data_IF_428137885124
#
_entry.id   IF_428137885124
#
_cell.length_a   1.000
_cell.length_b   1.000
_cell.length_c   1.000
_cell.angle_alpha   90.00
_cell.angle_beta   90.00
_cell.angle_gamma   90.00
#
_symmetry.space_group_name_H-M   'P 1'
#
loop_
_entity.id
_entity.type
_entity.pdbx_description
1 polymer ?
#
# COMPACT_ATOMS: atom_id res chain seq x y z
N UNK A 1 3.86 84.73 -10.32
CA UNK A 1 3.65 84.46 -12.22
C UNK A 1 4.56 83.12 -11.63
N UNK A 2 3.38 81.90 -11.65
CA UNK A 2 3.86 80.63 -12.12
C UNK A 2 3.76 80.15 -13.00
N UNK A 3 4.78 79.77 -14.15
CA UNK A 3 4.54 79.34 -15.20
C UNK A 3 4.21 77.28 -15.11
N UNK A 4 2.98 77.11 -15.75
CA UNK A 4 2.69 76.06 -15.13
C UNK A 4 2.87 74.93 -16.35
N UNK A 5 4.24 74.16 -16.66
CA UNK A 5 4.36 73.47 -17.74
C UNK A 5 3.88 72.54 -17.60
N UNK A 6 2.98 72.40 -18.60
CA UNK A 6 1.92 70.67 -19.32
C UNK A 6 2.94 69.92 -20.10
N UNK A 7 3.69 68.71 -19.24
CA UNK A 7 4.25 67.73 -20.22
C UNK A 7 3.23 67.00 -20.72
N UNK A 8 3.08 67.14 -21.92
CA UNK A 8 2.13 66.31 -22.48
C UNK A 8 2.71 64.76 -22.51
N UNK A 9 2.60 63.95 -21.93
CA UNK A 9 3.16 61.87 -22.08
C UNK A 9 1.95 61.75 -22.79
N UNK A 10 2.39 61.45 -23.92
CA UNK A 10 2.13 60.60 -24.90
C UNK A 10 2.23 59.12 -24.47
N UNK A 11 1.06 58.95 -23.86
CA UNK A 11 1.04 57.17 -23.83
C UNK A 11 0.94 56.69 -24.94
N UNK A 12 2.09 56.25 -25.38
CA UNK A 12 2.01 55.13 -26.26
C UNK A 12 1.67 53.28 -25.75
N UNK A 13 0.05 53.84 -26.22
CA UNK A 13 -0.28 52.33 -26.04
C UNK A 13 0.46 51.38 -26.61
N UNK A 14 0.91 50.67 -25.38
CA UNK A 14 1.51 49.55 -25.68
C UNK A 14 0.14 48.44 -26.78
N UNK A 15 -0.17 48.63 -27.40
CA UNK A 15 -0.91 47.21 -27.95
C UNK A 15 -0.48 45.91 -27.42
N UNK A 16 -0.47 45.41 -26.99
CA UNK A 16 -0.03 44.05 -26.44
C UNK A 16 -0.53 43.32 -27.45
N UNK A 17 0.00 42.88 -28.16
CA UNK A 17 -0.43 41.79 -29.38
C UNK A 17 -0.58 40.97 -28.54
N UNK A 18 -1.75 40.13 -28.64
CA UNK A 18 -2.31 39.30 -27.82
C UNK A 18 -1.10 37.66 -27.96
N UNK A 19 -0.97 37.34 -27.00
CA UNK A 19 0.15 36.33 -27.02
C UNK A 19 -0.29 35.35 -27.72
N UNK A 20 0.14 35.04 -28.89
CA UNK A 20 -0.85 33.64 -29.70
C UNK A 20 -0.62 32.57 -28.69
N UNK A 21 -1.78 31.92 -28.24
CA UNK A 21 -1.78 30.65 -27.58
C UNK A 21 -0.82 29.52 -27.86
N UNK A 22 0.83 29.55 -27.06
CA UNK A 22 1.40 28.33 -27.89
C UNK A 22 0.62 27.38 -28.22
N UNK A 23 0.82 26.91 -29.57
CA UNK A 23 0.15 26.19 -29.87
C UNK A 23 0.87 24.91 -29.39
N UNK A 24 0.83 24.00 -28.72
CA UNK A 24 1.09 23.06 -27.93
C UNK A 24 0.13 21.63 -28.44
N UNK A 25 0.66 20.41 -29.06
CA UNK A 25 0.33 19.42 -29.16
C UNK A 25 1.30 17.73 -28.60
N UNK A 26 0.81 17.28 -27.88
CA UNK A 26 1.52 15.74 -27.47
C UNK A 26 1.03 15.11 -28.40
N UNK A 27 1.49 13.89 -28.86
CA UNK A 27 1.77 12.56 -29.31
C UNK A 27 1.90 11.66 -28.53
N UNK A 28 0.92 10.30 -27.71
CA UNK A 28 1.61 9.73 -27.02
C UNK A 28 1.30 8.16 -27.41
N UNK A 29 2.59 7.45 -27.55
CA UNK A 29 2.55 5.77 -28.29
C UNK A 29 3.08 4.74 -27.46
N UNK A 30 2.61 3.80 -27.21
CA UNK A 30 3.33 2.23 -26.51
C UNK A 30 3.60 1.36 -28.00
N UNK A 31 5.29 1.23 -28.37
CA UNK A 31 5.42 0.72 -29.01
C UNK A 31 5.08 0.79 -30.10
N UNK A 32 5.17 2.27 -30.53
CA UNK A 32 4.82 2.63 -32.32
C UNK A 32 3.09 2.61 -32.41
N UNK A 33 2.28 2.21 -31.25
CA UNK A 33 0.54 2.43 -31.31
C UNK A 33 0.43 3.44 -30.86
N UNK A 34 -0.39 4.32 -31.43
CA UNK A 34 -0.55 5.42 -31.09
C UNK A 34 -1.90 5.20 -29.78
N UNK A 35 -2.00 6.02 -28.52
CA UNK A 35 -3.07 5.74 -27.37
C UNK A 35 -3.51 7.21 -26.97
N UNK A 36 -4.85 7.05 -27.32
CA UNK A 36 -5.27 8.26 -27.07
C UNK A 36 -5.82 8.23 -25.47
N UNK A 37 -6.20 7.10 -25.05
CA UNK A 37 -7.05 7.50 -24.03
C UNK A 37 -6.59 7.58 -22.15
N UNK A 38 -5.23 7.92 -23.00
CA UNK A 38 -4.10 8.49 -21.81
C UNK A 38 -4.52 10.14 -21.20
N UNK A 39 -5.19 11.06 -21.88
CA UNK A 39 -5.58 11.50 -21.22
C UNK A 39 -6.70 11.98 -20.34
N UNK A 40 -6.91 10.66 -20.09
CA UNK A 40 -8.41 10.73 -18.88
C UNK A 40 -8.25 9.84 -17.69
N UNK A 41 -8.58 10.03 -16.78
CA UNK A 41 -8.03 9.29 -15.41
C UNK A 41 -8.69 8.03 -15.62
N UNK A 42 -10.16 8.05 -15.61
CA UNK A 42 -10.94 6.72 -15.91
C UNK A 42 -10.49 5.93 -16.77
N UNK A 43 -9.84 6.21 -17.88
CA UNK A 43 -8.97 5.19 -18.97
C UNK A 43 -7.55 5.47 -19.11
N UNK A 44 -6.54 5.42 -18.04
CA UNK A 44 -4.84 5.29 -18.22
C UNK A 44 -4.83 4.65 -18.94
N UNK A 45 -3.14 5.18 -19.74
CA UNK A 45 -2.33 4.28 -20.48
C UNK A 45 -1.84 3.54 -19.63
N UNK A 46 -2.53 2.01 -20.20
CA UNK A 46 -2.05 0.72 -19.64
C UNK A 46 -0.90 0.60 -20.52
N UNK A 47 0.37 0.29 -19.32
CA UNK A 47 1.73 -0.53 -19.98
C UNK A 47 2.42 -1.11 -18.73
N UNK A 48 3.46 -2.02 -19.27
CA UNK A 48 3.59 -2.98 -18.74
C UNK A 48 4.72 -2.46 -17.93
N UNK A 49 5.03 -2.88 -16.62
CA UNK A 49 6.28 -2.75 -15.64
C UNK A 49 6.91 -3.27 -15.93
N UNK A 50 8.04 -2.95 -16.36
CA UNK A 50 9.19 -3.27 -16.88
C UNK A 50 10.27 -4.95 -16.05
N UNK A 51 9.98 -5.69 -16.72
CA UNK A 51 10.12 -7.08 -16.03
C UNK A 51 11.59 -7.52 -16.30
N UNK A 52 12.56 -6.34 -16.62
CA UNK A 52 13.73 -6.61 -16.22
C UNK A 52 14.63 -5.53 -16.26
N UNK A 53 15.84 -5.11 -16.23
CA UNK A 53 16.43 -3.85 -16.82
C UNK A 53 16.56 -2.90 -17.32
N UNK A 54 16.08 -3.26 -18.39
CA UNK A 54 15.61 -2.60 -19.45
C UNK A 54 14.51 -1.15 -19.48
N UNK A 55 14.54 -0.23 -20.12
CA UNK A 55 13.60 0.47 -20.34
C UNK A 55 13.34 0.26 -21.72
N UNK A 56 12.28 -0.24 -22.86
CA UNK A 56 12.60 -0.48 -24.00
C UNK A 56 10.84 0.22 -24.61
N UNK A 57 10.85 0.28 -25.68
CA UNK A 57 9.64 0.61 -26.35
C UNK A 57 8.42 -0.49 -25.76
N UNK A 58 8.68 -1.42 -25.26
CA UNK A 58 7.34 -2.17 -25.21
C UNK A 58 6.94 -1.88 -23.71
N UNK A 59 7.30 -1.42 -22.53
CA UNK A 59 7.65 -0.90 -21.26
C UNK A 59 7.25 0.86 -21.37
N UNK A 60 7.63 1.52 -22.06
CA UNK A 60 7.45 2.70 -21.92
C UNK A 60 6.71 3.44 -22.74
N UNK A 61 5.78 4.26 -22.60
CA UNK A 61 5.09 5.07 -23.79
C UNK A 61 6.06 6.07 -23.71
N UNK A 62 6.12 6.44 -25.24
CA UNK A 62 6.89 7.96 -26.04
C UNK A 62 5.38 8.77 -25.97
N UNK A 63 6.23 9.77 -25.77
CA UNK A 63 5.63 11.20 -25.65
C UNK A 63 6.21 11.95 -27.01
N UNK A 64 5.42 12.55 -27.63
CA UNK A 64 6.32 13.43 -28.50
C UNK A 64 5.48 15.17 -28.43
N UNK A 65 5.88 15.91 -27.88
CA UNK A 65 5.44 17.19 -27.74
C UNK A 65 5.75 18.06 -28.74
N UNK A 66 4.55 18.58 -29.82
CA UNK A 66 5.10 19.73 -30.64
C UNK A 66 4.88 20.97 -30.21
N UNK A 67 5.78 21.85 -30.33
CA UNK A 67 5.94 23.29 -29.85
C UNK A 67 6.28 24.08 -30.45
N UNK A 68 6.48 25.36 -29.96
CA UNK A 68 7.11 26.33 -31.36
C UNK A 68 9.20 26.27 -31.13
N UNK A 69 9.42 26.75 -31.91
CA UNK A 69 11.20 26.62 -31.85
C UNK A 69 11.73 27.62 -30.67
N UNK A 70 12.78 26.65 -30.34
CA UNK A 70 13.57 28.16 -29.09
C UNK A 70 12.66 27.84 -27.83
N UNK A 71 11.89 27.05 -27.76
CA UNK A 71 10.98 26.69 -26.51
C UNK A 71 11.36 26.00 -25.48
N UNK A 72 11.21 25.67 -24.50
CA UNK A 72 11.21 24.40 -23.27
C UNK A 72 9.92 23.85 -23.09
N UNK A 73 10.08 22.46 -22.93
CA UNK A 73 8.44 21.37 -22.43
C UNK A 73 9.10 21.34 -21.05
N UNK A 74 8.30 21.32 -20.40
CA UNK A 74 8.43 21.12 -18.86
C UNK A 74 7.56 19.43 -19.29
N UNK A 75 8.25 18.86 -18.02
CA UNK A 75 7.92 17.58 -17.85
C UNK A 75 7.58 17.13 -16.21
N UNK A 76 6.59 16.84 -15.43
CA UNK A 76 6.31 16.63 -14.02
C UNK A 76 5.50 15.16 -14.18
N UNK A 77 6.39 13.89 -13.45
CA UNK A 77 5.31 13.07 -13.86
C UNK A 77 5.13 12.46 -11.88
N UNK A 78 4.00 11.77 -11.95
CA UNK A 78 4.11 11.40 -10.39
C UNK A 78 3.86 9.77 -10.53
N UNK A 79 4.19 8.87 -9.56
CA UNK A 79 3.73 7.73 -9.87
C UNK A 79 4.59 6.97 -10.64
N UNK A 80 5.29 7.94 -11.88
CA UNK A 80 5.67 6.92 -12.80
C UNK A 80 7.36 7.59 -13.04
N UNK A 81 8.05 7.57 -14.21
CA UNK A 81 9.22 7.60 -14.29
C UNK A 81 9.29 8.43 -15.91
N UNK A 82 10.17 9.39 -15.89
CA UNK A 82 10.47 10.30 -17.39
C UNK A 82 11.81 10.03 -17.87
N UNK A 83 12.20 9.62 -19.16
CA UNK A 83 13.50 9.13 -19.54
C UNK A 83 13.59 10.28 -20.59
N UNK A 84 14.76 10.84 -21.16
CA UNK A 84 15.09 11.26 -22.10
C UNK A 84 15.60 10.52 -23.76
N UNK A 85 15.51 9.55 -22.90
CA UNK A 85 15.99 8.30 -23.98
C UNK A 85 16.10 6.96 -23.65
N UNK A 86 15.48 5.66 -24.51
CA UNK A 86 15.09 4.39 -23.88
C UNK A 86 16.33 3.81 -23.27
N UNK A 87 16.49 3.09 -22.05
CA UNK A 87 17.88 2.34 -21.51
C UNK A 87 17.71 0.98 -22.31
N UNK A 88 18.22 0.54 -23.72
CA UNK A 88 18.19 -0.63 -23.79
C UNK A 88 19.20 -1.66 -23.45
N UNK A 89 20.10 -1.68 -22.95
CA UNK A 89 20.90 -2.21 -22.21
C UNK A 89 21.43 -1.21 -20.84
N UNK A 90 21.87 -2.51 -19.78
CA UNK A 90 22.37 -2.85 -18.57
C UNK A 90 21.94 -1.46 -17.58
N UNK A 91 21.53 -0.62 -17.68
CA UNK A 91 21.07 0.80 -16.65
C UNK A 91 19.97 -0.46 -15.80
N UNK A 92 20.47 -0.43 -14.92
CA UNK A 92 19.52 -1.18 -13.75
C UNK A 92 18.33 -0.34 -13.34
N UNK A 93 16.89 -0.66 -13.90
CA UNK A 93 15.57 0.36 -13.52
C UNK A 93 15.53 0.39 -12.31
N UNK A 94 16.39 -0.01 -11.40
CA UNK A 94 16.48 0.28 -9.96
C UNK A 94 17.06 1.17 -9.92
N UNK A 95 17.99 1.47 -10.02
CA UNK A 95 18.68 2.81 -9.94
C UNK A 95 18.63 4.28 -10.50
N UNK A 96 17.90 4.77 -10.23
CA UNK A 96 17.71 6.26 -10.77
C UNK A 96 17.45 6.26 -12.27
N UNK A 97 17.25 5.80 -13.24
CA UNK A 97 17.29 5.73 -14.64
C UNK A 97 16.35 6.72 -15.18
N UNK A 98 16.00 7.50 -14.79
CA UNK A 98 14.76 8.83 -14.43
C UNK A 98 14.60 9.57 -13.42
N UNK A 99 13.91 10.44 -13.59
CA UNK A 99 13.59 11.62 -12.79
C UNK A 99 12.05 11.38 -13.15
N UNK A 100 11.35 12.64 -11.80
CA UNK A 100 10.05 12.57 -11.54
C UNK A 100 9.82 14.04 -12.12
N UNK A 101 10.66 14.89 -12.97
CA UNK A 101 10.77 15.92 -13.57
C UNK A 101 11.66 15.82 -14.91
N UNK A 102 11.55 16.77 -15.84
CA UNK A 102 12.18 16.94 -17.06
C UNK A 102 12.37 17.93 -17.86
N UNK A 103 12.96 18.81 -18.25
CA UNK A 103 12.60 19.99 -18.69
C UNK A 103 13.90 19.87 -20.53
N UNK A 104 13.28 19.98 -21.57
CA UNK A 104 13.50 19.38 -22.81
C UNK A 104 13.66 20.74 -23.46
N UNK A 105 14.59 21.51 -24.03
CA UNK A 105 14.41 22.56 -24.77
C UNK A 105 14.88 22.01 -26.57
N UNK A 106 14.14 22.68 -27.24
CA UNK A 106 13.49 22.25 -28.55
C UNK A 106 14.99 22.85 -29.20
N UNK A 107 15.55 23.95 -28.81
CA UNK A 107 16.51 24.58 -29.58
C UNK A 107 16.09 25.23 -30.99
N UNK A 108 16.23 24.19 -32.04
CA UNK A 108 16.14 25.09 -33.71
C UNK A 108 14.90 24.35 -33.95
N UNK A 109 14.57 22.74 -33.67
CA UNK A 109 13.70 22.14 -33.37
C UNK A 109 11.88 22.56 -33.27
N UNK A 110 10.70 21.57 -33.59
CA UNK A 110 9.75 21.99 -32.62
C UNK A 110 9.31 21.09 -32.19
N UNK A 111 9.88 19.68 -31.64
CA UNK A 111 9.27 18.38 -30.93
C UNK A 111 10.57 18.32 -29.80
N UNK A 112 10.05 17.88 -28.98
CA UNK A 112 10.47 17.39 -27.36
C UNK A 112 9.26 15.87 -27.44
N UNK A 113 10.86 15.25 -27.38
CA UNK A 113 10.41 13.43 -27.50
C UNK A 113 11.02 12.63 -26.00
N UNK A 114 10.09 12.19 -25.32
CA UNK A 114 10.88 11.58 -23.90
C UNK A 114 9.85 10.12 -23.89
N UNK A 115 9.90 9.55 -22.77
CA UNK A 115 9.40 8.44 -22.56
C UNK A 115 9.10 8.20 -21.42
N UNK A 116 8.03 7.78 -20.82
CA UNK A 116 7.65 7.50 -19.64
C UNK A 116 7.57 5.79 -19.13
N UNK A 117 7.79 5.44 -17.67
CA UNK A 117 7.58 4.19 -17.32
C UNK A 117 7.01 4.30 -16.16
N UNK A 118 6.18 3.19 -15.60
CA UNK A 118 6.03 2.60 -14.07
C UNK A 118 6.50 1.47 -13.19
N UNK A 119 6.80 1.51 -12.47
CA UNK A 119 7.74 0.86 -11.58
C UNK A 119 6.07 0.28 -10.39
N UNK A 120 4.68 0.81 -10.95
CA UNK A 120 3.96 0.53 -9.76
C UNK A 120 2.44 0.27 -10.80
N UNK A 121 0.93 -0.17 -10.00
CA UNK A 121 0.55 -0.34 -10.56
C UNK A 121 -0.92 0.63 -10.63
N UNK A 122 -0.36 1.73 -9.42
CA UNK A 122 -1.01 2.72 -9.22
C UNK A 122 -0.92 3.55 -10.51
N UNK A 123 -2.38 4.14 -10.59
CA UNK A 123 -2.73 5.55 -11.71
C UNK A 123 -1.60 6.87 -11.38
N UNK A 124 -0.37 6.75 -12.71
CA UNK A 124 0.22 7.79 -12.50
C UNK A 124 -0.02 8.87 -13.42
N UNK A 125 0.53 10.49 -13.03
CA UNK A 125 0.13 11.60 -13.83
C UNK A 125 1.01 12.01 -14.76
N UNK A 126 1.40 12.33 -15.74
CA UNK A 126 2.40 12.79 -16.71
C UNK A 126 1.50 14.31 -16.85
N UNK A 127 2.63 15.55 -16.31
CA UNK A 127 2.01 16.85 -16.83
C UNK A 127 2.96 17.24 -17.88
N UNK A 128 2.27 17.89 -19.36
CA UNK A 128 3.22 18.33 -20.28
C UNK A 128 3.08 20.14 -20.11
N UNK A 129 4.18 20.69 -20.07
CA UNK A 129 3.82 21.94 -20.17
C UNK A 129 4.82 22.91 -20.77
N UNK A 130 4.27 23.74 -21.78
CA UNK A 130 4.78 24.82 -22.61
C UNK A 130 4.05 25.50 -22.90
N UNK A 131 5.22 27.05 -22.41
CA UNK A 131 4.88 28.87 -22.69
C UNK A 131 2.99 28.80 -21.76
N UNK A 132 3.13 27.70 -20.34
CA UNK A 132 1.81 28.20 -19.95
C UNK A 132 0.42 27.33 -20.40
N UNK A 133 0.74 26.58 -21.95
CA UNK A 133 -0.60 25.21 -21.92
C UNK A 133 -0.34 24.58 -21.48
N UNK A 134 -0.70 23.48 -20.85
CA UNK A 134 -0.85 22.11 -20.05
C UNK A 134 -1.60 21.34 -20.82
N UNK A 135 -0.77 20.25 -20.78
CA UNK A 135 -1.37 18.55 -20.70
C UNK A 135 -1.53 17.52 -19.45
N UNK A 136 -2.74 17.19 -19.61
CA UNK A 136 -2.26 15.91 -18.05
C UNK A 136 -2.75 14.66 -18.78
N UNK A 137 -2.05 13.77 -18.79
CA UNK A 137 -1.63 12.29 -19.27
C UNK A 137 -1.87 11.38 -17.80
N UNK A 138 -2.59 10.45 -18.02
CA UNK A 138 -2.88 9.22 -17.09
C UNK A 138 -2.35 7.98 -17.60
N UNK A 139 -1.47 7.36 -16.17
CA UNK A 139 -0.49 6.29 -16.86
C UNK A 139 -1.05 5.00 -15.97
N UNK A 140 -0.59 3.85 -16.09
CA UNK A 140 -1.18 2.90 -14.80
C UNK A 140 -0.42 1.33 -15.35
N UNK A 141 0.46 1.28 -14.44
CA UNK A 141 1.14 0.03 -15.06
C UNK A 141 0.05 -1.19 -14.35
N UNK A 142 0.99 -2.36 -15.54
CA UNK A 142 0.56 -3.36 -15.25
C UNK A 142 1.15 -4.72 -14.89
N UNK A 143 0.77 -4.95 -13.88
CA UNK A 143 2.12 -6.26 -13.32
C UNK A 143 2.35 -7.50 -14.34
N UNK A 144 3.93 -7.10 -15.01
CA UNK A 144 4.46 -8.20 -15.82
C UNK A 144 4.61 -9.84 -15.02
N UNK A 145 5.56 -9.94 -14.94
CA UNK A 145 6.49 -11.13 -14.57
C UNK A 145 6.19 -11.66 -13.05
N UNK A 146 6.16 -12.58 -12.47
CA UNK A 146 6.24 -13.63 -11.53
C UNK A 146 7.78 -12.98 -11.03
N UNK A 147 8.43 -12.09 -10.26
CA UNK A 147 9.82 -12.64 -9.68
C UNK A 147 9.23 -13.07 -8.22
N UNK A 148 8.34 -12.76 -7.13
CA UNK A 148 8.41 -13.36 -5.84
C UNK A 148 7.48 -13.67 -5.75
N UNK A 149 7.53 -15.41 -4.95
CA UNK A 149 6.56 -15.84 -4.39
C UNK A 149 6.22 -15.78 -3.02
N UNK A 150 5.37 -14.97 -2.56
CA UNK A 150 5.24 -15.44 -1.00
C UNK A 150 4.33 -16.50 -0.43
N UNK A 151 4.50 -17.43 0.57
CA UNK A 151 3.78 -18.37 1.38
C UNK A 151 3.20 -18.17 2.22
N UNK A 152 1.70 -18.16 2.59
CA UNK A 152 1.28 -17.77 3.97
C UNK A 152 0.40 -19.10 4.21
N UNK A 153 1.16 -20.18 4.94
CA UNK A 153 0.20 -21.61 5.12
C UNK A 153 0.26 -21.57 6.99
N UNK A 154 -0.36 -22.17 7.60
CA UNK A 154 -0.43 -23.00 9.11
C UNK A 154 0.91 -23.34 9.41
N UNK A 155 1.45 -23.09 10.44
CA UNK A 155 2.93 -23.45 11.02
C UNK A 155 2.11 -25.37 11.59
N UNK A 156 1.13 -25.12 11.87
CA UNK A 156 0.63 -26.55 12.28
C UNK A 156 -0.73 -27.01 11.64
N UNK A 157 -1.27 -28.34 11.56
CA UNK A 157 -2.56 -28.83 11.31
C UNK A 157 -3.14 -30.38 12.06
N UNK A 158 -4.08 -30.21 12.05
CA UNK A 158 -4.65 -31.18 12.32
C UNK A 158 -4.48 -32.38 11.69
N UNK A 159 -4.00 -34.12 12.27
CA UNK A 159 -4.20 -35.29 11.13
C UNK A 159 -5.28 -35.08 10.37
N UNK A 160 -5.46 -35.11 9.21
CA UNK A 160 -6.25 -35.65 8.20
C UNK A 160 -7.32 -34.43 8.08
N UNK A 161 -6.91 -33.38 8.41
CA UNK A 161 -7.75 -32.22 8.06
C UNK A 161 -7.42 -31.40 6.86
N UNK A 162 -8.11 -30.39 6.35
CA UNK A 162 -7.58 -29.41 5.31
C UNK A 162 -7.12 -27.92 5.28
N UNK A 163 -5.98 -27.78 4.97
CA UNK A 163 -5.58 -27.04 5.71
C UNK A 163 -5.20 -25.56 4.04
N UNK A 164 -5.89 -24.49 4.15
CA UNK A 164 -6.01 -23.24 2.97
C UNK A 164 -4.12 -22.75 3.13
N UNK A 165 -3.66 -23.24 1.85
CA UNK A 165 -2.50 -22.12 1.69
C UNK A 165 -2.39 -21.24 0.88
N UNK A 166 -2.23 -19.84 1.01
CA UNK A 166 -1.99 -19.13 0.44
C UNK A 166 -0.73 -18.77 -0.52
N UNK A 167 -0.63 -18.45 -1.76
CA UNK A 167 0.33 -18.43 -2.59
C UNK A 167 0.26 -16.69 -3.09
N UNK A 168 1.14 -15.88 -2.89
CA UNK A 168 1.21 -14.38 -3.12
C UNK A 168 2.03 -14.46 -4.57
N UNK A 169 1.80 -13.86 -5.52
CA UNK A 169 3.05 -13.68 -6.61
C UNK A 169 3.31 -12.25 -6.61
N UNK A 170 4.83 -11.69 -6.51
CA UNK A 170 4.28 -10.61 -7.16
C UNK A 170 5.74 -10.26 -8.35
N UNK A 171 5.56 -9.01 -8.98
CA UNK A 171 6.79 -8.54 -9.63
C UNK A 171 7.76 -8.41 -9.46
N UNK A 172 8.63 -7.68 -9.94
CA UNK A 172 10.63 -7.25 -9.19
C UNK A 172 10.09 -6.39 -8.66
N UNK A 173 9.32 -5.24 -8.64
CA UNK A 173 9.08 -4.05 -8.22
C UNK A 173 7.86 -4.29 -6.82
N UNK A 174 7.42 -5.27 -6.52
CA UNK A 174 6.65 -5.83 -5.51
C UNK A 174 4.94 -5.70 -5.80
N UNK A 175 4.88 -5.27 -7.20
CA UNK A 175 3.22 -5.12 -7.02
C UNK A 175 2.74 -6.54 -7.39
N UNK A 176 1.48 -6.72 -7.09
CA UNK A 176 0.73 -8.40 -6.99
C UNK A 176 0.65 -8.67 -8.98
N UNK A 177 0.86 -9.80 -8.81
CA UNK A 177 0.30 -10.41 -10.73
C UNK A 177 -0.68 -11.64 -10.39
N UNK A 178 -1.87 -10.71 -11.11
CA UNK A 178 -2.94 -11.38 -11.38
C UNK A 178 -2.72 -12.52 -12.51
N UNK A 179 -3.85 -13.48 -12.34
CA UNK A 179 -4.39 -14.24 -14.04
C UNK A 179 -3.09 -15.03 -14.09
N UNK A 180 -2.04 -15.57 -13.55
CA UNK A 180 -0.80 -16.32 -13.62
C UNK A 180 -1.20 -17.63 -12.86
N UNK A 181 -0.94 -18.59 -13.84
CA UNK A 181 -1.35 -20.13 -12.69
C UNK A 181 0.42 -20.78 -11.99
N UNK A 182 0.03 -21.36 -11.05
CA UNK A 182 0.82 -21.48 -9.88
C UNK A 182 0.15 -23.24 -9.98
N UNK A 183 1.63 -23.94 -9.36
CA UNK A 183 1.73 -25.25 -9.18
C UNK A 183 2.22 -25.39 -8.14
N UNK A 184 1.18 -26.37 -6.98
CA UNK A 184 1.75 -27.14 -5.91
C UNK A 184 1.93 -28.34 -5.97
N UNK A 185 3.62 -28.93 -5.60
CA UNK A 185 4.28 -29.92 -5.39
C UNK A 185 4.34 -30.61 -4.32
N UNK A 186 3.70 -31.55 -3.61
CA UNK A 186 4.29 -31.85 -1.65
C UNK A 186 4.85 -32.90 -2.12
N UNK A 187 6.00 -32.65 -1.18
CA UNK A 187 7.16 -33.43 -1.43
C UNK A 187 7.14 -34.71 -0.47
N UNK A 188 7.05 -35.86 -0.72
CA UNK A 188 7.37 -36.89 0.19
C UNK A 188 5.79 -37.51 0.14
N UNK A 189 4.87 -37.03 -0.78
CA UNK A 189 3.65 -37.73 -1.03
C UNK A 189 2.80 -37.90 0.30
N UNK A 190 2.97 -36.72 1.16
CA UNK A 190 2.52 -37.15 2.64
C UNK A 190 0.88 -36.37 2.83
N UNK A 191 0.76 -35.58 1.98
CA UNK A 191 -0.63 -34.83 1.77
C UNK A 191 -1.26 -34.82 0.46
N UNK A 192 -2.57 -34.80 0.53
CA UNK A 192 -3.38 -34.40 -1.05
C UNK A 192 -3.16 -33.47 -1.44
N UNK A 193 -3.36 -32.56 -1.99
CA UNK A 193 -3.43 -31.48 -2.91
C UNK A 193 -5.24 -31.39 -3.48
N UNK A 194 -5.97 -30.89 -2.97
CA UNK A 194 -7.68 -30.25 -3.92
C UNK A 194 -7.31 -30.57 -5.59
N UNK A 195 -6.54 -29.32 -5.69
CA UNK A 195 -6.01 -28.94 -7.02
C UNK A 195 -4.38 -28.55 -7.21
N UNK A 196 -3.80 -29.52 -7.85
CA UNK A 196 -2.56 -29.10 -8.27
C UNK A 196 -1.72 -27.60 -8.77
N UNK A 197 -2.91 -27.25 -9.56
CA UNK A 197 -2.77 -25.99 -9.65
C UNK A 197 -3.84 -24.67 -9.51
N UNK A 198 -3.61 -23.39 -9.30
CA UNK A 198 -4.28 -22.52 -9.11
C UNK A 198 -4.31 -21.15 -9.41
N UNK A 199 -4.57 -20.20 -9.93
CA UNK A 199 -4.35 -19.31 -11.08
C UNK A 199 -4.24 -18.01 -9.73
N UNK A 200 -3.33 -16.71 -9.98
CA UNK A 200 -3.62 -15.91 -8.96
C UNK A 200 -4.99 -15.00 -9.10
N UNK A 201 -5.75 -14.47 -8.22
CA UNK A 201 -7.03 -13.90 -8.16
C UNK A 201 -6.79 -12.36 -9.74
N UNK A 202 -7.63 -12.05 -9.63
CA UNK A 202 -7.45 -10.98 -10.44
C UNK A 202 -9.06 -9.68 -10.12
N UNK A 203 -9.40 -10.14 -8.76
CA UNK A 203 -10.43 -9.61 -8.27
C UNK A 203 -9.82 -9.24 -6.91
N UNK A 204 -10.21 -7.79 -6.14
CA UNK A 204 -9.58 -6.90 -5.48
C UNK A 204 -9.65 -7.21 -4.05
N UNK A 205 -10.33 -8.81 -4.06
CA UNK A 205 -10.11 -9.39 -2.48
C UNK A 205 -8.75 -10.34 -2.56
N UNK A 206 -8.52 -10.87 -3.44
CA UNK A 206 -8.04 -11.80 -3.78
C UNK A 206 -6.76 -11.86 -5.33
N UNK A 207 -6.49 -10.67 -5.36
CA UNK A 207 -5.51 -9.86 -6.50
C UNK A 207 -3.94 -10.38 -6.41
N UNK A 208 -4.15 -11.25 -7.36
CA UNK A 208 -2.68 -11.60 -6.94
C UNK A 208 -2.30 -12.82 -6.20
N UNK A 209 -2.98 -13.56 -5.83
CA UNK A 209 -2.94 -14.64 -4.58
C UNK A 209 -3.61 -15.81 -4.97
N UNK A 210 -2.78 -16.77 -5.10
CA UNK A 210 -3.55 -17.85 -5.39
C UNK A 210 -3.94 -18.96 -3.78
N UNK A 211 -4.66 -19.36 -3.65
CA UNK A 211 -5.41 -20.63 -2.88
C UNK A 211 -4.92 -21.68 -3.26
N UNK A 212 -4.42 -22.65 -2.75
CA UNK A 212 -4.80 -24.08 -2.75
C UNK A 212 -4.93 -24.91 -1.23
N UNK A 213 -5.80 -26.01 -1.42
CA UNK A 213 -6.13 -26.68 -0.44
C UNK A 213 -5.34 -27.81 -0.42
N UNK A 214 -4.53 -28.38 1.01
CA UNK A 214 -4.06 -29.77 1.61
C UNK A 214 -4.76 -30.30 2.43
N UNK A 215 -4.92 -31.79 2.19
CA UNK A 215 -5.56 -32.51 2.77
C UNK A 215 -4.31 -33.01 3.52
N UNK A 216 -4.24 -32.85 5.03
CA UNK A 216 -2.67 -33.50 5.83
C UNK A 216 -2.91 -35.14 6.15
N UNK A 217 -1.99 -35.72 6.20
CA UNK A 217 -1.96 -36.91 6.25
C UNK A 217 -2.66 -37.21 7.58
N UNK A 218 -3.21 -38.65 7.74
CA UNK A 218 -4.20 -39.20 9.12
C UNK A 218 -3.05 -39.52 9.92
N UNK A 219 -1.72 -39.37 10.33
CA UNK A 219 -0.26 -39.25 10.96
C UNK A 219 0.41 -38.28 11.17
N UNK A 220 0.60 -38.10 12.40
CA UNK A 220 1.87 -36.80 12.41
C UNK A 220 3.09 -37.03 12.19
N UNK A 221 3.20 -35.91 10.72
CA UNK A 221 4.84 -36.19 10.16
C UNK A 221 4.39 -34.69 9.90
N UNK A 222 5.56 -34.03 9.40
CA UNK A 222 5.79 -33.25 8.42
C UNK A 222 5.28 -33.20 7.28
N UNK A 223 4.26 -31.93 6.62
CA UNK A 223 4.50 -31.74 5.41
C UNK A 223 4.59 -30.80 4.70
N UNK A 224 5.49 -30.83 3.80
CA UNK A 224 6.00 -29.93 2.86
C UNK A 224 6.01 -29.83 1.22
N UNK A 225 5.19 -28.68 0.94
CA UNK A 225 4.56 -28.42 -0.47
C UNK A 225 5.24 -27.42 -1.11
N UNK A 226 6.14 -27.44 -2.02
CA UNK A 226 6.72 -26.18 -2.70
C UNK A 226 5.66 -25.72 -3.67
N UNK A 227 5.93 -24.77 -3.75
CA UNK A 227 5.14 -23.66 -5.28
C UNK A 227 6.01 -22.93 -6.23
N UNK A 228 5.59 -23.12 -7.40
CA UNK A 228 5.86 -22.53 -8.34
C UNK A 228 4.98 -21.95 -9.60
N UNK A 229 5.85 -21.28 -10.52
CA UNK A 229 5.11 -20.57 -11.50
C UNK A 229 4.79 -21.79 -12.87
N UNK A 230 3.47 -22.04 -13.64
CA UNK A 230 3.09 -23.16 -13.89
C UNK A 230 3.89 -23.51 -15.32
N UNK A 231 4.69 -22.12 -15.62
CA UNK A 231 5.16 -21.55 -17.23
C UNK A 231 6.21 -20.62 -16.87
N UNK A 232 7.13 -21.17 -17.24
CA UNK A 232 8.71 -20.29 -17.17
C UNK A 232 8.64 -19.28 -17.46
N UNK A 233 8.00 -18.89 -18.56
CA UNK A 233 7.71 -17.69 -19.58
C UNK A 233 6.33 -16.50 -18.41
N UNK A 234 5.63 -17.34 -17.23
CA UNK A 234 5.34 -16.07 -16.48
C UNK A 234 5.99 -15.66 -15.23
N UNK A 235 7.44 -16.08 -15.36
CA UNK A 235 8.04 -16.02 -14.50
C UNK A 235 9.51 -14.85 -15.05
N UNK A 236 10.15 -14.18 -14.27
CA UNK A 236 11.52 -13.01 -14.74
C UNK A 236 12.59 -14.77 -15.21
N UNK A 237 13.29 -14.11 -16.09
CA UNK A 237 14.14 -15.08 -16.59
C UNK A 237 15.19 -15.29 -15.82
N UNK A 238 15.88 -14.36 -14.71
CA UNK A 238 16.77 -13.72 -13.81
C UNK A 238 16.47 -13.01 -12.68
N UNK A 239 17.54 -12.76 -11.87
CA UNK A 239 17.73 -12.46 -11.05
C UNK A 239 17.95 -11.07 -11.63
N UNK A 240 16.82 -9.87 -11.17
CA UNK A 240 17.04 -8.40 -11.63
C UNK A 240 18.37 -6.83 -10.96
N UNK A 241 19.25 -6.85 -11.67
CA UNK A 241 20.57 -6.93 -10.68
C UNK A 241 20.15 -5.49 -9.85
N UNK A 242 20.34 -5.22 -8.71
CA UNK A 242 19.83 -3.78 -8.03
C UNK A 242 18.52 -3.86 -7.29
N UNK A 243 17.94 -5.31 -7.78
CA UNK A 243 16.36 -5.08 -7.13
C UNK A 243 16.08 -6.37 -6.60
N UNK A 244 15.58 -6.19 -5.73
CA UNK A 244 14.64 -7.57 -4.73
C UNK A 244 15.24 -9.19 -5.64
N UNK A 245 16.05 -9.97 -5.42
CA UNK A 245 15.94 -11.61 -5.23
C UNK A 245 15.17 -12.12 -5.66
N UNK A 246 15.11 -13.23 -7.03
CA UNK A 246 13.84 -13.79 -7.37
C UNK A 246 13.47 -15.24 -6.51
N UNK A 247 12.20 -15.51 -5.94
CA UNK A 247 12.17 -16.53 -5.87
C UNK A 247 11.33 -17.21 -5.36
N UNK A 248 11.14 -17.98 -7.07
CA UNK A 248 10.29 -18.63 -7.19
C UNK A 248 9.53 -20.38 -7.13
N UNK A 249 10.43 -20.52 -5.65
CA UNK A 249 10.28 -21.99 -5.44
C UNK A 249 10.20 -21.72 -4.10
N UNK A 250 9.32 -20.91 -3.28
CA UNK A 250 9.49 -20.77 -1.65
C UNK A 250 8.32 -22.44 -1.41
N UNK A 251 8.13 -22.50 -0.11
CA UNK A 251 8.03 -23.99 0.41
C UNK A 251 7.12 -23.32 1.35
N UNK A 252 6.25 -24.55 2.15
CA UNK A 252 4.59 -24.54 2.94
C UNK A 252 5.58 -25.73 4.01
N UNK A 253 5.66 -25.58 5.56
CA UNK A 253 6.19 -26.53 5.79
C UNK A 253 4.84 -26.40 6.76
N UNK A 254 4.42 -27.55 7.17
CA UNK A 254 3.35 -27.72 8.00
C UNK A 254 3.58 -28.98 8.57
N UNK A 255 3.54 -28.27 10.15
CA UNK A 255 3.52 -29.85 11.26
C UNK A 255 2.45 -29.99 11.42
N UNK A 256 2.21 -31.57 10.88
CA UNK A 256 0.93 -32.10 11.33
C UNK A 256 1.08 -32.67 12.87
N UNK A 257 -0.23 -32.53 13.63
CA UNK A 257 -0.58 -32.56 14.61
C UNK A 257 -1.58 -33.49 15.03
N UNK A 258 -0.96 -34.94 15.46
CA UNK A 258 -1.71 -36.16 15.94
C UNK A 258 -2.56 -35.89 17.16
N UNK A 259 -4.13 -35.10 16.93
CA UNK A 259 -4.17 -34.72 18.48
C UNK A 259 -5.07 -35.81 18.89
N UNK A 260 -5.41 -36.86 18.08
CA UNK A 260 -6.05 -38.38 18.80
C UNK A 260 -4.67 -38.75 19.69
N UNK A 261 -3.48 -38.67 19.26
CA UNK A 261 -2.79 -39.35 20.42
C UNK A 261 -2.27 -38.33 21.69
N UNK A 262 -2.18 -36.63 21.28
CA UNK A 262 -1.78 -35.91 22.23
C UNK A 262 -3.56 -35.90 23.08
N UNK A 263 -4.74 -35.78 22.78
CA UNK A 263 -6.17 -36.24 23.66
C UNK A 263 -5.95 -37.56 24.46
N UNK A 264 -5.34 -38.39 23.89
CA UNK A 264 -5.50 -39.45 24.54
C UNK A 264 -4.09 -39.42 25.56
N UNK A 265 -2.86 -38.83 25.01
CA UNK A 265 -1.83 -38.33 26.73
C UNK A 265 -2.32 -37.30 27.54
N UNK A 266 -2.72 -36.43 26.70
CA UNK A 266 -3.06 -35.17 28.15
C UNK A 266 -4.29 -35.49 28.91
N UNK A 267 -5.47 -36.90 28.09
CA UNK A 267 -6.37 -37.70 29.26
C UNK A 267 -5.67 -38.50 30.25
N UNK A 268 -4.83 -39.13 29.67
CA UNK A 268 -3.48 -40.12 31.11
C UNK A 268 -2.67 -39.42 32.10
N UNK A 269 -2.54 -38.24 31.29
CA UNK A 269 -1.69 -37.16 32.22
C UNK A 269 -2.66 -36.90 32.84
N UNK A 270 -4.69 -36.42 32.85
CA UNK A 270 -5.66 -35.69 33.61
C UNK A 270 -5.56 -37.21 34.67
N UNK A 271 -6.04 -38.08 34.12
CA UNK A 271 -6.21 -39.13 34.55
C UNK A 271 -5.26 -39.55 36.15
N UNK A 272 -4.09 -39.71 35.67
CA UNK A 272 -2.88 -39.70 36.66
C UNK A 272 -2.83 -38.56 37.66
N UNK A 273 -3.52 -37.25 37.32
CA UNK A 273 -2.87 -36.11 38.40
C UNK A 273 -4.21 -36.43 38.84
N UNK A 274 -5.71 -36.86 38.49
CA UNK A 274 -6.26 -37.26 39.20
C UNK A 274 -6.38 -38.32 40.52
N UNK A 275 -5.78 -39.25 39.44
CA UNK A 275 -5.45 -40.35 40.85
C UNK A 275 -4.39 -39.98 42.13
N UNK A 276 -3.35 -39.12 41.86
CA UNK A 276 -2.77 -38.30 42.55
C UNK A 276 -3.25 -37.21 43.44
N UNK A 277 -4.07 -36.88 42.95
CA UNK A 277 -5.08 -36.08 43.88
C UNK A 277 -5.71 -36.78 44.68
N UNK A 278 -6.56 -38.06 44.37
CA UNK A 278 -7.39 -38.84 45.10
C UNK A 278 -6.49 -39.30 45.89
N UNK A 279 -4.91 -39.65 46.10
CA UNK A 279 -4.25 -40.10 47.19
C UNK A 279 -4.09 -38.80 48.26
N UNK A 280 -3.53 -37.40 47.16
CA UNK A 280 -3.57 -36.10 48.19
C UNK A 280 -4.41 -36.14 49.44
N UNK A 281 -6.00 -36.16 48.08
CA UNK A 281 -7.43 -36.03 49.23
C UNK A 281 -7.06 -37.21 50.35
N UNK A 282 -7.16 -38.12 50.24
CA UNK A 282 -7.21 -39.89 51.14
C UNK A 282 -6.28 -39.05 52.34
N UNK A 283 -4.67 -38.38 51.99
CA UNK A 283 -3.98 -37.91 53.05
C UNK A 283 -4.44 -36.86 54.13
N UNK A 284 -4.95 -35.74 53.14
CA UNK A 284 -5.83 -34.80 53.69
C UNK A 284 -7.41 -34.80 54.75
N UNK A 285 -7.88 -36.34 54.71
CA UNK A 285 -8.71 -36.88 55.33
C UNK A 285 -8.13 -36.94 56.37
N UNK A 286 -7.10 -38.10 56.31
CA UNK A 286 -6.04 -38.25 57.71
C UNK A 286 -5.78 -36.97 58.23
N UNK A 287 -5.45 -36.04 57.58
CA UNK A 287 -5.03 -35.20 58.39
C UNK A 287 -6.53 -33.95 58.89
N UNK A 288 -7.42 -34.77 58.70
CA UNK A 288 -9.10 -33.60 59.26
C UNK A 288 -8.84 -33.00 60.47
N UNK A 289 -7.84 -32.96 61.65
CA UNK A 289 -7.95 -32.91 62.80
C UNK A 289 -7.40 -31.28 62.70
N UNK A 290 -6.02 -31.07 61.57
CA UNK A 290 -5.45 -29.67 61.21
C UNK A 290 -6.12 -29.13 59.90
N UNK A 291 -7.05 -29.89 59.37
CA UNK A 291 -8.12 -29.40 58.47
C UNK A 291 -8.58 -28.04 59.21
N UNK A 292 -9.20 -27.48 60.26
CA UNK A 292 -9.99 -26.41 60.58
C UNK A 292 -8.92 -25.61 61.25
N UNK A 293 -8.05 -25.87 61.49
CA UNK A 293 -7.15 -24.94 61.65
C UNK A 293 -6.24 -23.89 60.04
N UNK A 294 -6.67 -25.24 59.28
CA UNK A 294 -5.93 -24.96 57.09
C UNK A 294 -7.11 -24.00 57.06
N UNK A 295 -8.34 -24.47 57.58
CA UNK A 295 -9.66 -23.69 56.77
C UNK A 295 -9.95 -22.44 57.48
N UNK A 296 -9.64 -21.89 59.03
CA UNK A 296 -9.35 -20.63 59.41
C UNK A 296 -8.26 -19.98 58.49
N UNK A 297 -7.00 -20.62 58.40
CA UNK A 297 -5.83 -19.97 57.48
C UNK A 297 -6.54 -19.73 56.46
N UNK A 298 -7.25 -20.10 55.37
CA UNK A 298 -7.55 -20.24 54.28
C UNK A 298 -8.86 -19.40 54.27
N UNK A 299 -9.40 -19.10 54.77
CA UNK A 299 -10.59 -17.99 55.22
C UNK A 299 -10.60 -16.86 55.52
N UNK A 300 -9.31 -16.58 56.35
CA UNK A 300 -8.22 -14.86 55.95
C UNK A 300 -7.70 -15.18 55.02
N UNK A 301 -7.26 -15.76 54.25
CA UNK A 301 -6.61 -15.63 53.08
C UNK A 301 -7.35 -15.44 51.99
N UNK A 302 -8.39 -15.61 51.86
CA UNK A 302 -9.49 -15.74 50.81
C UNK A 302 -10.72 -13.82 51.08
N UNK A 303 -10.43 -13.45 52.74
CA UNK A 303 -10.61 -12.48 53.33
C UNK A 303 -9.87 -11.56 52.54
N UNK A 304 -8.40 -11.61 52.64
CA UNK A 304 -7.50 -10.47 52.22
C UNK A 304 -7.32 -10.60 50.94
N UNK A 305 -7.62 -11.70 50.09
CA UNK A 305 -7.39 -11.59 48.48
C UNK A 305 -8.76 -10.69 48.02
N UNK A 306 -10.08 -11.30 48.53
CA UNK A 306 -10.91 -10.09 48.64
C UNK A 306 -10.52 -8.91 48.63
N UNK A 307 -10.61 -8.45 49.75
CA UNK A 307 -9.89 -7.04 50.19
C UNK A 307 -9.21 -6.71 48.88
N UNK A 308 -7.88 -6.96 48.64
CA UNK A 308 -7.16 -6.79 47.60
C UNK A 308 -7.48 -6.80 46.49
N UNK A 309 -8.59 -7.50 45.92
CA UNK A 309 -9.34 -7.38 44.28
C UNK A 309 -9.95 -6.32 44.45
N UNK A 310 -11.24 -5.97 45.55
CA UNK A 310 -11.83 -4.79 45.43
C UNK A 310 -10.85 -3.23 45.86
N UNK A 311 -9.85 -3.44 46.01
CA UNK A 311 -9.21 -2.37 46.34
C UNK A 311 -8.44 -2.46 44.33
N UNK A 312 -8.20 -3.07 44.29
CA UNK A 312 -7.70 -3.46 42.91
C UNK A 312 -8.63 -2.73 41.72
N UNK A 313 -9.21 -3.39 42.23
CA UNK A 313 -10.82 -3.01 41.43
C UNK A 313 -11.25 -1.19 41.58
N UNK A 314 -11.22 -0.60 42.51
CA UNK A 314 -11.22 0.73 42.95
C UNK A 314 -10.23 1.61 42.11
N UNK A 315 -8.91 0.94 42.53
CA UNK A 315 -7.80 1.62 41.81
C UNK A 315 -7.89 1.59 40.12
N UNK A 316 -8.41 0.47 39.70
CA UNK A 316 -8.31 0.53 38.04
C UNK A 316 -9.71 1.58 37.83
N UNK A 317 -10.38 1.22 38.42
CA UNK A 317 -11.82 2.50 37.94
C UNK A 317 -11.30 3.94 38.18
N UNK A 318 -10.45 4.21 39.58
CA UNK A 318 -10.42 5.93 40.01
C UNK A 318 -8.89 6.04 38.44
N UNK A 319 -8.34 4.93 38.14
CA UNK A 319 -7.45 5.26 36.47
C UNK A 319 -8.63 5.65 35.36
N UNK A 320 -9.28 4.75 35.46
CA UNK A 320 -10.03 4.88 34.08
C UNK A 320 -10.68 6.31 33.87
N UNK A 321 -11.46 6.23 35.71
CA UNK A 321 -12.38 7.51 35.22
C UNK A 321 -10.49 8.79 35.27
N UNK A 322 -9.84 8.71 35.61
CA UNK A 322 -8.97 9.88 35.19
C UNK A 322 -8.61 10.17 33.67
N UNK A 323 -8.59 8.35 33.08
CA UNK A 323 -8.25 9.04 31.99
C UNK A 323 -9.52 9.17 31.17
N UNK A 324 -10.72 8.80 31.28
CA UNK A 324 -11.78 9.72 30.43
C UNK A 324 -11.93 11.33 30.92
N UNK A 325 -11.64 11.34 31.86
CA UNK A 325 -11.53 12.97 32.45
C UNK A 325 -10.50 13.66 31.55
N UNK A 326 -9.24 13.28 31.53
CA UNK A 326 -7.95 13.44 30.49
C UNK A 326 -8.49 14.06 29.52
N UNK A 327 -9.85 13.03 28.63
CA UNK A 327 -9.77 12.72 27.28
C UNK A 327 -10.89 14.04 27.25
N UNK A 328 -11.94 13.84 28.18
CA UNK A 328 -12.59 15.13 28.49
C UNK A 328 -12.24 16.54 28.44
N UNK A 329 -11.07 16.89 28.67
CA UNK A 329 -10.21 17.76 28.85
C UNK A 329 -9.58 17.96 27.59
N UNK A 330 -9.42 17.13 27.14
CA UNK A 330 -8.35 16.70 25.61
C UNK A 330 -9.67 17.59 24.53
N UNK A 331 -10.80 16.60 24.69
CA UNK A 331 -11.60 17.00 23.32
C UNK A 331 -12.39 18.57 24.06
N UNK A 332 -12.79 19.23 25.04
CA UNK A 332 -12.93 20.77 25.24
C UNK A 332 -12.11 21.64 24.93
N UNK A 333 -10.59 21.21 24.96
CA UNK A 333 -9.65 22.25 24.24
C UNK A 333 -9.72 21.80 22.70
N UNK A 334 -9.68 20.77 22.45
CA UNK A 334 -9.92 20.87 20.54
C UNK A 334 -11.11 21.37 20.05
N UNK A 335 -12.29 21.65 20.88
CA UNK A 335 -13.28 21.71 20.59
C UNK A 335 -13.18 23.47 20.83
N UNK A 336 -12.73 24.12 21.65
CA UNK A 336 -12.34 25.53 21.81
C UNK A 336 -11.14 25.87 21.02
N UNK A 337 -9.80 25.18 20.80
CA UNK A 337 -9.35 25.90 19.79
C UNK A 337 -9.90 25.96 17.89
N UNK A 338 -10.84 24.81 18.03
CA UNK A 338 -11.75 24.67 16.52
C UNK A 338 -12.82 25.62 16.47
N UNK A 339 -13.37 26.25 17.74
CA UNK A 339 -13.77 27.17 17.46
C UNK A 339 -13.00 28.60 17.50
N UNK A 340 -11.95 28.89 17.96
CA UNK A 340 -10.91 30.08 18.12
C UNK A 340 -10.52 29.98 16.13
N UNK A 341 -9.96 28.81 15.76
CA UNK A 341 -9.78 28.64 14.73
C UNK A 341 -10.83 29.29 13.31
N UNK A 342 -12.13 28.54 13.48
CA UNK A 342 -13.24 28.76 12.79
C UNK A 342 -13.71 30.26 12.78
N UNK A 343 -13.35 30.60 13.97
CA UNK A 343 -13.36 32.48 14.05
C UNK A 343 -12.12 33.31 13.61
N UNK A 344 -11.60 32.99 13.58
CA UNK A 344 -9.88 33.71 12.78
C UNK A 344 -10.41 33.03 11.18
N UNK A 345 -10.54 32.47 10.71
CA UNK A 345 -11.39 32.09 9.31
C UNK A 345 -11.82 33.21 8.50
N UNK A 346 -13.05 33.23 10.00
CA UNK A 346 -14.16 34.07 9.60
C UNK A 346 -14.03 35.32 9.43
N UNK A 347 -12.75 35.85 10.66
CA UNK A 347 -12.22 37.32 10.75
C UNK A 347 -11.28 37.64 9.20
N UNK A 348 -10.29 37.00 8.85
CA UNK A 348 -9.85 36.69 7.90
C UNK A 348 -10.48 36.86 6.34
N UNK A 349 -11.88 36.25 6.30
CA UNK A 349 -12.81 36.13 5.18
C UNK A 349 -13.11 37.72 5.55
N UNK A 350 -14.28 38.07 6.42
CA UNK A 350 -14.67 38.76 6.46
C UNK A 350 -13.29 40.42 6.15
N UNK A 351 -12.10 40.58 6.72
CA UNK A 351 -11.35 41.69 6.24
C UNK A 351 -10.78 41.45 4.59
N UNK A 352 -11.07 40.34 4.07
CA UNK A 352 -10.81 40.12 2.58
C UNK A 352 -11.94 40.73 1.76
N UNK A 353 -13.33 40.76 2.07
CA UNK A 353 -14.18 40.85 1.56
C UNK A 353 -14.70 42.49 1.92
N UNK A 354 -14.39 42.57 2.70
CA UNK A 354 -14.27 43.90 3.00
C UNK A 354 -13.47 44.65 2.59
N UNK A 355 -11.85 44.60 1.91
CA UNK A 355 -11.13 45.05 1.06
C UNK A 355 -11.55 44.91 -0.61
N UNK A 356 -12.32 43.60 -0.68
CA UNK A 356 -12.91 43.46 -1.84
C UNK A 356 -14.48 44.03 -2.34
N UNK A 357 -14.83 44.74 -1.16
CA UNK A 357 -16.00 45.52 -1.63
C UNK A 357 -15.52 46.81 -1.51
N UNK A 358 -14.85 47.40 -0.83
CA UNK A 358 -14.23 48.55 -1.02
C UNK A 358 -13.79 49.25 -2.87
N UNK A 359 -13.18 47.97 -3.19
CA UNK A 359 -12.67 47.89 -4.58
C UNK A 359 -13.79 47.60 -5.68
N UNK A 360 -14.99 46.85 -5.06
CA UNK A 360 -15.88 46.46 -5.92
C UNK A 360 -16.88 46.74 -5.39
N UNK A 361 -17.64 48.13 -5.51
CA UNK A 361 -18.66 48.24 -5.12
C UNK A 361 -20.32 47.95 -5.55
N UNK A 362 -20.05 47.20 -6.91
CA UNK A 362 -20.95 46.81 -7.58
C UNK A 362 -20.97 45.32 -7.83
N UNK A 363 -20.07 44.26 -6.98
CA UNK A 363 -20.10 43.09 -7.14
C UNK A 363 -19.73 42.32 -5.29
N UNK A 364 -20.83 42.99 -4.65
CA UNK A 364 -20.40 43.17 -3.12
C UNK A 364 -20.22 41.66 -2.70
N UNK A 365 -19.61 41.03 -1.92
CA UNK A 365 -19.27 39.84 -1.06
C UNK A 365 -20.05 40.16 0.47
N UNK A 366 -20.97 39.22 0.58
CA UNK A 366 -21.72 38.84 1.53
C UNK A 366 -20.45 38.87 2.92
N UNK A 367 -20.74 39.25 4.07
CA UNK A 367 -19.98 38.85 5.39
C UNK A 367 -20.11 37.47 5.82
N UNK A 368 -19.36 36.61 6.58
CA UNK A 368 -19.60 35.48 7.26
C UNK A 368 -20.60 36.10 8.49
N UNK A 369 -21.53 35.74 9.05
CA UNK A 369 -22.05 35.52 10.14
C UNK A 369 -21.57 34.66 11.37
#
# INVERSE_FOLDING_TARGET
IALAMVAAMTLGTIVATPASAAVMTVAVSLDGTANTTASAIATPAALPVPADNTVDAADALRFVATVDTGTNVSVVATNATIVSALHTSAAPVGASSGSASLTIATGTGTTATFWVYTKTTAIGTVTVTNQGTTFTYYVQGTAGKINNLTVAAPATGAAGTKQEITVTATDVFGNKVSGKSLTATVFAATATLDTATATTGATLSDFGVAKFNATLPATGSRTLITFAPTTSTDATSADVVGLTARTLAPFAEIAVRDLVSELAAEKAAKDAALAAKAISDAAVVKAASDAVAAKAASDAALAAEKAASAKALADAKTASDAVVLAKDATIAKLTADNAAALKSIKDAFNALAKKWNAKNPKAKVTYVK
#
